data_IF_513982621626
#
_entry.id   IF_513982621626
#
_cell.length_a   1.000
_cell.length_b   1.000
_cell.length_c   1.000
_cell.angle_alpha   90.00
_cell.angle_beta   90.00
_cell.angle_gamma   90.00
#
_symmetry.space_group_name_H-M   'P 1'
#
loop_
_entity.id
_entity.type
_entity.pdbx_description
1 polymer ?
#
# COMPACT_ATOMS: atom_id res chain seq x y z
N UNK A 1 12.92 40.25 -1.37
CA UNK A 1 12.59 38.80 -2.38
C UNK A 1 11.72 37.98 -1.09
N UNK A 2 10.44 37.79 -1.58
CA UNK A 2 9.70 36.92 -1.22
C UNK A 2 9.47 37.46 0.36
N UNK A 3 8.42 38.03 0.62
CA UNK A 3 8.01 38.29 2.13
C UNK A 3 7.67 37.66 3.30
N UNK A 4 8.02 36.58 3.16
CA UNK A 4 8.01 35.22 3.81
C UNK A 4 9.30 35.41 5.25
N UNK A 5 8.76 36.43 6.28
CA UNK A 5 9.20 36.21 7.30
C UNK A 5 9.78 34.65 8.06
N UNK A 6 10.83 34.35 7.95
CA UNK A 6 11.49 33.14 9.00
C UNK A 6 10.78 32.67 9.71
N UNK A 7 9.96 33.32 11.05
CA UNK A 7 9.21 32.97 11.38
C UNK A 7 7.82 32.11 11.28
N UNK A 8 7.45 32.33 9.89
CA UNK A 8 6.16 32.65 9.65
C UNK A 8 6.45 30.84 8.79
N UNK A 9 7.34 30.59 8.24
CA UNK A 9 8.28 30.03 7.21
C UNK A 9 8.23 28.36 8.32
N UNK A 10 8.86 28.49 9.33
CA UNK A 10 9.33 27.62 10.23
C UNK A 10 8.13 27.07 10.67
N UNK A 11 6.84 28.48 11.31
CA UNK A 11 5.49 27.78 11.63
C UNK A 11 4.73 27.00 10.58
N UNK A 12 4.93 27.34 8.99
CA UNK A 12 4.35 26.77 8.28
C UNK A 12 5.01 24.94 8.00
N UNK A 13 6.21 24.96 8.01
CA UNK A 13 7.18 23.71 8.24
C UNK A 13 6.43 23.17 9.54
N UNK A 14 6.56 23.34 10.53
CA UNK A 14 6.32 22.63 11.69
C UNK A 14 4.89 21.72 11.32
N UNK A 15 3.64 22.85 11.07
CA UNK A 15 2.17 22.58 10.84
C UNK A 15 1.94 21.84 9.98
N UNK A 16 2.67 21.70 8.40
CA UNK A 16 2.66 20.88 7.43
C UNK A 16 3.32 19.45 7.89
N UNK A 17 4.46 19.33 8.76
CA UNK A 17 5.03 17.95 9.32
C UNK A 17 4.16 17.37 10.00
N UNK A 18 3.24 18.34 10.88
CA UNK A 18 2.44 17.28 12.09
C UNK A 18 1.27 17.23 11.22
N UNK A 19 0.82 18.19 10.30
CA UNK A 19 -0.30 17.12 9.78
C UNK A 19 -0.09 16.44 8.54
N UNK A 20 0.82 16.35 7.99
CA UNK A 20 1.54 15.70 6.96
C UNK A 20 1.85 14.02 7.95
N UNK A 21 2.33 13.90 8.68
CA UNK A 21 2.54 12.90 9.02
C UNK A 21 1.66 12.46 10.23
N UNK A 22 1.03 13.30 10.86
CA UNK A 22 0.16 12.98 12.41
C UNK A 22 -0.89 12.06 11.61
N UNK A 23 -1.64 12.52 10.39
CA UNK A 23 -2.66 11.68 9.97
C UNK A 23 -1.85 9.89 9.53
N UNK A 24 -0.80 9.86 9.26
CA UNK A 24 0.06 8.85 8.80
C UNK A 24 0.10 7.92 9.33
N UNK A 25 0.91 8.25 10.29
CA UNK A 25 1.18 7.85 11.76
C UNK A 25 -0.18 7.12 12.72
N UNK A 26 -0.81 7.90 13.02
CA UNK A 26 -2.37 7.59 13.91
C UNK A 26 -2.69 6.53 12.77
N UNK A 27 -3.09 6.29 11.22
CA UNK A 27 -3.93 5.55 10.56
C UNK A 27 -2.56 4.36 10.79
N UNK A 28 -1.30 4.37 10.63
CA UNK A 28 -0.45 3.29 11.20
C UNK A 28 -0.96 2.45 12.57
N UNK A 29 -0.88 3.23 13.25
CA UNK A 29 -0.95 2.89 14.91
C UNK A 29 -2.27 2.45 14.90
N UNK A 30 -3.05 2.36 14.21
CA UNK A 30 -4.83 1.89 14.15
C UNK A 30 -4.91 1.00 12.85
N UNK A 31 -4.22 0.85 12.26
CA UNK A 31 -4.38 0.08 10.79
C UNK A 31 -5.06 -1.77 11.29
N UNK A 32 -4.11 -2.15 12.71
CA UNK A 32 -4.78 -3.34 13.02
C UNK A 32 -6.31 -3.43 13.55
N UNK A 33 -6.35 -2.34 14.03
CA UNK A 33 -8.35 -2.77 15.14
C UNK A 33 -8.56 -2.19 13.56
N UNK A 34 -8.87 -1.37 12.85
CA UNK A 34 -9.10 -0.42 11.65
C UNK A 34 -9.49 -2.04 10.42
N UNK A 35 -8.28 -3.21 10.72
CA UNK A 35 -8.54 -3.89 10.10
C UNK A 35 -10.20 -4.54 9.86
N UNK A 36 -9.51 -5.49 10.96
CA UNK A 36 -10.13 -6.47 12.28
C UNK A 36 -11.49 -6.01 12.09
N UNK A 37 -12.28 -4.23 12.14
CA UNK A 37 -12.90 -4.23 12.33
C UNK A 37 -14.00 -4.01 10.78
N UNK A 38 -12.87 -3.49 9.45
CA UNK A 38 -13.68 -3.15 8.62
C UNK A 38 -14.25 -4.81 7.62
N UNK A 39 -13.52 -5.80 8.12
CA UNK A 39 -13.41 -7.31 7.65
C UNK A 39 -13.89 -7.81 8.53
N UNK A 40 -13.92 -7.83 9.79
CA UNK A 40 -14.89 -8.45 10.65
C UNK A 40 -13.86 -10.48 10.89
N UNK A 41 -12.51 -9.42 10.64
CA UNK A 41 -11.55 -10.99 10.92
C UNK A 41 -11.40 -11.32 12.21
N UNK A 42 -11.95 -12.00 12.86
CA UNK A 42 -11.78 -13.09 13.77
C UNK A 42 -10.31 -13.96 13.50
N UNK A 43 -9.56 -13.25 15.00
CA UNK A 43 -8.15 -13.78 15.68
C UNK A 43 -8.39 -15.38 15.99
N UNK A 44 -7.66 -15.87 15.45
CA UNK A 44 -7.34 -17.37 16.16
C UNK A 44 -6.54 -17.37 16.97
N UNK A 45 -7.10 -17.58 18.25
CA UNK A 45 -6.39 -17.80 19.37
C UNK A 45 -5.95 -18.75 19.46
N UNK A 46 -6.88 -20.01 19.53
CA UNK A 46 -6.79 -21.32 19.98
C UNK A 46 -7.61 -21.81 18.56
N UNK A 47 -6.54 -22.88 17.74
CA UNK A 47 -7.41 -23.36 16.35
C UNK A 47 -8.61 -24.48 16.60
N UNK A 48 -9.46 -24.43 16.26
CA UNK A 48 -10.49 -24.97 15.91
C UNK A 48 -10.62 -26.55 15.20
N UNK A 49 -9.77 -26.17 14.18
CA UNK A 49 -10.16 -27.22 12.79
C UNK A 49 -8.53 -27.43 12.37
N UNK A 50 -8.49 -28.45 11.49
CA UNK A 50 -6.92 -29.00 10.61
C UNK A 50 -7.08 -27.38 9.99
N UNK A 51 -7.60 -27.29 9.15
CA UNK A 51 -7.73 -25.89 8.29
C UNK A 51 -6.97 -24.39 9.20
N UNK A 52 -7.40 -24.44 10.16
CA UNK A 52 -6.82 -22.76 11.27
C UNK A 52 -5.26 -23.44 11.85
N UNK A 53 -5.46 -24.80 12.41
CA UNK A 53 -4.18 -25.29 12.89
C UNK A 53 -2.82 -25.39 11.64
N UNK A 54 -2.97 -25.74 10.38
CA UNK A 54 -2.41 -25.28 9.78
C UNK A 54 -1.71 -24.21 9.29
N UNK A 55 -2.74 -23.17 9.02
CA UNK A 55 -2.91 -21.94 9.22
C UNK A 55 -1.85 -21.19 9.69
N UNK A 56 -2.21 -21.40 11.39
CA UNK A 56 -1.54 -21.03 12.56
C UNK A 56 -0.04 -21.64 12.45
N UNK A 57 0.40 -22.62 11.67
CA UNK A 57 1.71 -23.01 12.33
C UNK A 57 2.40 -22.86 10.77
N UNK A 58 1.99 -22.37 9.50
CA UNK A 58 2.23 -22.47 8.45
C UNK A 58 3.30 -20.70 8.85
N UNK A 59 2.29 -19.74 9.35
CA UNK A 59 2.68 -18.28 9.40
C UNK A 59 3.78 -18.19 10.73
N UNK A 60 3.63 -19.31 12.07
CA UNK A 60 4.26 -19.46 13.31
C UNK A 60 5.98 -19.89 12.06
N UNK A 61 5.81 -20.61 11.49
CA UNK A 61 7.44 -21.42 10.50
C UNK A 61 7.85 -20.45 9.67
N UNK A 62 6.94 -19.06 8.95
CA UNK A 62 7.09 -18.20 7.88
C UNK A 62 7.81 -16.94 8.69
N UNK A 63 7.45 -16.28 9.92
CA UNK A 63 7.64 -15.94 10.95
C UNK A 63 9.20 -16.28 11.54
N UNK A 64 9.20 -17.11 12.00
CA UNK A 64 10.51 -17.81 12.36
C UNK A 64 11.35 -17.32 11.20
N UNK A 65 11.13 -17.76 10.74
CA UNK A 65 12.44 -17.82 9.05
C UNK A 65 12.55 -16.77 8.73
N UNK A 66 11.40 -15.53 8.92
CA UNK A 66 11.71 -14.78 8.51
C UNK A 66 12.30 -13.31 9.48
N UNK A 67 12.71 -14.10 10.94
CA UNK A 67 13.14 -13.14 11.70
C UNK A 67 12.65 -12.45 12.49
N UNK A 68 10.91 -12.38 12.36
CA UNK A 68 10.00 -11.50 12.73
C UNK A 68 9.05 -12.16 13.79
N UNK A 69 8.29 -11.23 15.09
CA UNK A 69 7.96 -11.83 15.80
C UNK A 69 6.32 -12.49 15.26
N UNK A 70 5.52 -13.30 16.05
CA UNK A 70 4.60 -14.23 15.64
C UNK A 70 3.42 -13.10 15.43
N UNK A 71 3.20 -13.01 14.02
CA UNK A 71 1.55 -12.24 13.97
C UNK A 71 0.67 -12.93 14.36
N UNK A 72 -0.26 -12.04 14.96
CA UNK A 72 -2.09 -12.32 14.77
C UNK A 72 -2.36 -13.12 13.32
N UNK A 73 -2.87 -14.20 13.45
CA UNK A 73 -3.03 -14.99 12.26
C UNK A 73 -4.83 -14.95 12.85
N UNK A 74 -6.07 -14.48 11.55
CA UNK A 74 -6.94 -14.50 11.32
C UNK A 74 -7.26 -14.54 10.01
N UNK A 75 -9.19 -14.85 10.48
CA UNK A 75 -9.88 -15.53 9.12
C UNK A 75 -11.22 -14.35 8.92
N UNK A 76 -11.22 -14.12 7.72
CA UNK A 76 -12.50 -13.31 7.74
C UNK A 76 -13.66 -13.60 6.09
N UNK A 77 -15.12 -13.97 7.02
CA UNK A 77 -16.04 -14.23 5.63
C UNK A 77 -15.69 -13.66 4.36
N UNK A 78 -15.55 -13.52 3.54
CA UNK A 78 -14.84 -13.66 1.80
C UNK A 78 -15.17 -14.51 0.96
N UNK A 79 -15.75 -14.43 -0.15
CA UNK A 79 -15.96 -15.31 -1.48
C UNK A 79 -14.49 -15.26 -1.95
N UNK A 80 -13.98 -13.99 -2.59
CA UNK A 80 -13.19 -13.58 -3.42
C UNK A 80 -11.48 -14.36 -2.45
N UNK A 81 -10.71 -14.93 -3.21
CA UNK A 81 -9.50 -15.51 -2.97
C UNK A 81 -8.20 -13.65 -2.13
N UNK A 82 -7.85 -13.32 -1.01
CA UNK A 82 -7.42 -12.57 -0.92
C UNK A 82 -6.92 -12.66 0.68
N UNK A 83 -5.66 -12.18 0.60
CA UNK A 83 -5.12 -11.87 2.24
C UNK A 83 -4.15 -10.57 2.32
N UNK A 84 -3.76 -10.49 3.59
CA UNK A 84 -3.36 -8.95 3.77
C UNK A 84 -2.81 -9.15 5.03
N UNK A 85 -1.35 -8.49 4.98
CA UNK A 85 -0.56 -8.13 6.55
C UNK A 85 -0.83 -6.30 6.96
N UNK A 86 -0.91 -6.25 8.02
CA UNK A 86 -1.09 -4.58 8.79
C UNK A 86 -0.78 -4.99 10.32
N UNK A 87 -0.19 -4.17 10.36
CA UNK A 87 0.35 -3.63 11.64
C UNK A 87 1.40 -2.34 11.82
N UNK A 88 1.64 -2.02 13.60
CA UNK A 88 2.80 -0.80 13.26
C UNK A 88 4.27 -0.76 13.68
N UNK A 89 4.69 -2.58 13.89
CA UNK A 89 5.63 -2.86 13.54
C UNK A 89 6.26 -4.48 13.13
N UNK A 90 6.85 -4.58 13.14
CA UNK A 90 7.27 -6.32 12.95
C UNK A 90 6.92 -7.49 13.57
N UNK A 91 7.13 -7.08 14.89
CA UNK A 91 7.19 -7.32 15.80
C UNK A 91 5.19 -7.48 16.86
N UNK A 92 4.16 -6.84 15.84
CA UNK A 92 3.16 -6.39 15.87
C UNK A 92 2.07 -6.30 15.04
N UNK A 93 1.86 -7.13 14.32
CA UNK A 93 0.99 -7.60 12.83
C UNK A 93 0.26 -8.72 13.08
N UNK A 94 -0.34 -8.22 11.86
CA UNK A 94 -2.07 -9.30 11.79
C UNK A 94 -1.76 -9.56 10.70
N UNK A 95 -1.77 -10.97 10.25
CA UNK A 95 -2.03 -11.56 8.72
C UNK A 95 -3.41 -12.64 8.92
N UNK A 96 -4.49 -11.77 8.01
CA UNK A 96 -5.70 -12.22 7.60
C UNK A 96 -5.79 -12.83 6.63
N UNK A 97 -6.63 -13.80 6.56
CA UNK A 97 -6.83 -14.50 5.25
C UNK A 97 -8.68 -14.85 5.08
N UNK A 98 -9.14 -14.70 3.72
CA UNK A 98 -10.49 -14.95 3.25
C UNK A 98 -11.11 -16.25 3.28
N UNK A 99 -11.96 -16.73 3.97
CA UNK A 99 -12.62 -18.06 3.94
C UNK A 99 -12.55 -18.26 2.27
N UNK A 100 -12.87 -17.17 1.37
CA UNK A 100 -12.40 -17.92 -0.42
C UNK A 100 -11.03 -18.19 -0.92
N UNK A 101 -9.89 -17.70 -0.04
CA UNK A 101 -8.84 -17.94 -0.11
C UNK A 101 -8.37 -19.69 0.05
N UNK A 102 -8.84 -19.59 1.56
CA UNK A 102 -8.69 -21.30 2.12
C UNK A 102 -9.42 -22.50 1.45
N UNK A 103 -10.39 -21.85 0.68
CA UNK A 103 -11.45 -23.00 -0.05
C UNK A 103 -11.31 -23.05 -1.59
N UNK A 104 -10.72 -22.22 -1.96
CA UNK A 104 -10.63 -22.05 -3.72
C UNK A 104 -8.79 -21.89 -4.03
N UNK A 105 -8.17 -22.21 -2.91
CA UNK A 105 -6.68 -22.25 -3.32
C UNK A 105 -6.07 -23.60 -2.82
N UNK A 106 -5.41 -24.55 -3.12
CA UNK A 106 -4.55 -25.68 -2.97
C UNK A 106 -3.73 -25.12 -1.56
N UNK A 107 -3.40 -26.02 -0.31
CA UNK A 107 -2.19 -25.90 0.52
C UNK A 107 -1.05 -24.66 0.37
N UNK A 108 -0.58 -25.43 -0.94
CA UNK A 108 0.69 -25.07 -1.69
C UNK A 108 0.76 -23.63 -2.54
N UNK A 109 -0.89 -23.20 -2.52
CA UNK A 109 -0.70 -21.89 -3.18
C UNK A 109 -0.83 -20.75 -1.99
N UNK A 110 -1.90 -21.02 -1.25
CA UNK A 110 -2.38 -20.48 0.15
C UNK A 110 -0.82 -20.30 0.85
N UNK A 111 0.23 -21.04 1.28
CA UNK A 111 1.32 -21.09 1.79
C UNK A 111 2.21 -20.03 0.89
N UNK A 112 2.11 -19.45 0.05
CA UNK A 112 2.82 -18.66 -1.39
C UNK A 112 2.66 -17.59 -0.65
N UNK A 113 0.71 -16.88 -0.73
CA UNK A 113 0.58 -15.93 0.02
C UNK A 113 0.80 -15.58 1.37
N UNK A 114 0.63 -16.73 1.97
CA UNK A 114 1.29 -16.31 3.30
C UNK A 114 2.38 -15.94 3.64
N UNK A 115 3.52 -16.85 2.88
CA UNK A 115 4.92 -16.40 2.75
C UNK A 115 4.85 -15.05 2.24
N UNK A 116 4.28 -14.18 1.31
CA UNK A 116 4.17 -12.91 0.61
C UNK A 116 4.07 -11.92 1.80
N UNK A 117 2.66 -12.48 2.31
CA UNK A 117 1.93 -11.54 3.54
C UNK A 117 3.56 -11.09 4.51
N UNK A 118 3.58 -11.99 5.04
CA UNK A 118 5.11 -12.49 6.06
C UNK A 118 6.17 -11.50 5.46
N UNK A 119 6.19 -11.52 4.43
CA UNK A 119 7.11 -10.42 3.85
C UNK A 119 7.04 -9.26 3.93
N UNK A 120 6.06 -8.78 3.70
CA UNK A 120 5.47 -7.45 3.54
C UNK A 120 5.69 -6.53 5.20
N UNK A 121 5.30 -7.85 6.29
CA UNK A 121 5.86 -7.53 7.70
C UNK A 121 7.13 -7.48 8.06
N UNK A 122 7.98 -8.53 7.37
CA UNK A 122 9.61 -8.34 7.89
C UNK A 122 10.36 -7.44 6.89
N UNK A 123 9.84 -6.69 5.80
CA UNK A 123 10.34 -5.80 5.17
C UNK A 123 10.21 -4.68 5.94
N UNK A 124 9.22 -4.78 6.54
CA UNK A 124 8.51 -3.00 7.46
C UNK A 124 7.86 -2.48 6.23
N UNK A 125 7.26 -2.88 5.33
CA UNK A 125 6.29 -2.22 4.33
C UNK A 125 5.38 -1.40 4.92
N UNK A 126 4.59 -1.41 5.99
CA UNK A 126 3.68 -1.01 6.12
C UNK A 126 4.22 0.16 7.21
N UNK A 127 5.16 0.77 7.87
CA UNK A 127 6.14 2.05 8.24
C UNK A 127 6.57 2.56 7.25
N UNK A 128 7.14 1.65 6.32
CA UNK A 128 7.74 2.76 5.42
C UNK A 128 6.90 3.58 3.88
N UNK A 129 5.77 2.85 3.56
CA UNK A 129 4.37 3.76 2.98
C UNK A 129 3.96 4.36 4.03
N UNK A 130 3.98 4.07 5.12
CA UNK A 130 3.50 5.67 6.20
C UNK A 130 4.58 6.50 6.53
N UNK A 131 5.82 6.12 6.33
CA UNK A 131 6.60 7.66 6.44
C UNK A 131 6.76 8.28 5.38
N UNK A 132 6.92 7.26 4.11
CA UNK A 132 6.64 7.80 2.48
C UNK A 132 5.33 8.90 2.55
N UNK A 133 4.23 8.22 3.04
CA UNK A 133 2.79 9.35 3.03
C UNK A 133 2.91 10.90 4.22
N UNK A 134 3.68 10.60 4.60
CA UNK A 134 3.67 11.25 5.95
C UNK A 134 4.93 12.78 4.85
N UNK A 135 6.16 12.44 4.55
CA UNK A 135 6.79 12.84 3.80
C UNK A 135 5.59 13.39 2.16
N UNK A 136 5.58 12.84 1.50
CA UNK A 136 4.04 13.00 0.20
C UNK A 136 3.74 14.59 1.07
N UNK A 137 2.61 14.20 1.86
CA UNK A 137 1.72 14.98 2.20
C UNK A 137 2.10 16.47 3.19
N UNK A 138 3.33 16.33 3.62
CA UNK A 138 3.91 17.40 4.07
C UNK A 138 4.45 17.92 2.62
N UNK A 139 5.36 17.81 1.86
CA UNK A 139 5.46 17.97 1.02
C UNK A 139 4.30 18.66 0.02
N UNK A 140 2.96 17.93 -0.26
CA UNK A 140 2.14 19.02 -0.54
C UNK A 140 1.38 20.04 -0.20
N UNK A 141 1.34 19.87 1.43
CA UNK A 141 1.27 20.99 2.14
C UNK A 141 2.38 22.45 2.11
N UNK A 142 3.18 22.05 2.07
CA UNK A 142 4.11 23.15 1.81
C UNK A 142 4.06 23.65 0.72
N UNK A 143 3.79 23.41 -0.55
CA UNK A 143 4.12 23.70 -1.77
C UNK A 143 3.05 24.46 -2.39
N UNK A 144 1.99 23.59 -1.80
CA UNK A 144 0.54 24.30 -2.16
C UNK A 144 0.53 25.48 -1.76
N UNK A 145 1.47 25.81 -0.68
CA UNK A 145 0.62 27.20 -0.08
C UNK A 145 1.93 28.29 -0.49
N UNK A 146 3.24 27.86 -0.24
CA UNK A 146 3.97 28.53 -1.13
C UNK A 146 4.02 29.30 -2.48
N UNK A 147 3.50 27.91 -3.53
CA UNK A 147 2.93 28.70 -4.57
C UNK A 147 2.01 29.64 -4.13
N UNK A 148 0.60 28.64 -3.79
CA UNK A 148 0.06 29.79 -3.39
C UNK A 148 -0.25 31.40 -2.76
N UNK A 149 0.84 31.29 -1.92
CA UNK A 149 1.12 32.62 -1.69
C UNK A 149 1.62 33.18 -2.41
N UNK A 150 2.71 32.87 -3.39
CA UNK A 150 3.15 33.25 -4.95
C UNK A 150 2.06 34.02 -5.94
N UNK A 151 1.18 33.12 -5.97
CA UNK A 151 0.04 33.44 -7.19
C UNK A 151 -1.15 34.73 -6.57
N UNK A 152 -1.28 34.24 -5.26
CA UNK A 152 -2.14 35.35 -4.41
C UNK A 152 -1.49 37.04 -4.37
N UNK A 153 -0.29 36.82 -4.08
CA UNK A 153 0.63 38.16 -4.79
C UNK A 153 0.36 39.20 -5.66
N UNK A 154 1.00 37.68 -6.56
CA UNK A 154 0.84 38.48 -7.79
C UNK A 154 -0.61 38.87 -8.58
N UNK A 155 -1.82 38.16 -8.04
CA UNK A 155 -2.95 38.65 -8.54
C UNK A 155 -3.91 40.04 -7.46
N UNK A 156 -3.47 39.51 -6.51
CA UNK A 156 -3.77 40.77 -5.50
C UNK A 156 -3.34 42.44 -5.61
N UNK A 157 -2.14 42.26 -6.37
CA UNK A 157 -1.64 43.80 -6.85
C UNK A 157 -1.53 44.67 -5.26
N UNK A 158 -0.58 44.44 -4.15
CA UNK A 158 0.27 45.09 -3.34
C UNK A 158 -1.09 45.60 -2.57
N UNK A 159 -2.37 45.18 -2.09
CA UNK A 159 -3.41 45.67 -1.66
C UNK A 159 -2.94 45.24 -0.08
N UNK A 160 -2.17 46.40 0.65
CA UNK A 160 -2.44 46.58 2.02
C UNK A 160 -3.00 45.99 3.12
N UNK A 161 -3.59 44.72 3.13
CA UNK A 161 -4.44 43.74 3.70
C UNK A 161 -4.29 42.85 4.22
N UNK A 162 -3.79 42.59 5.42
CA UNK A 162 -3.10 40.75 6.41
C UNK A 162 -4.26 39.78 5.93
N UNK A 163 -4.92 39.76 5.30
CA UNK A 163 -6.20 39.16 5.52
C UNK A 163 -6.39 37.93 4.18
N UNK A 164 -5.47 37.21 4.17
CA UNK A 164 -6.06 36.26 2.49
C UNK A 164 -7.19 35.72 2.22
N UNK A 165 -7.30 36.41 1.08
CA UNK A 165 -8.47 36.55 0.82
C UNK A 165 -9.28 34.96 0.29
N UNK A 166 -10.73 34.81 -0.23
CA UNK A 166 -11.16 33.36 -0.12
C UNK A 166 -10.02 32.83 -1.78
N UNK A 167 -10.28 33.40 -2.34
CA UNK A 167 -9.35 33.28 -3.79
C UNK A 167 -7.79 32.49 -3.40
N UNK A 168 -7.09 33.02 -2.08
CA UNK A 168 -5.75 32.36 -2.08
C UNK A 168 -6.31 31.04 -1.21
N UNK A 169 -7.81 30.54 -0.65
CA UNK A 169 -7.96 29.31 -0.39
C UNK A 169 -8.22 28.74 -1.34
N UNK A 170 -9.09 28.76 -2.58
CA UNK A 170 -9.11 27.93 -3.58
C UNK A 170 -8.37 27.80 -4.35
N UNK A 171 -6.87 28.74 -4.51
CA UNK A 171 -5.86 28.29 -5.38
C UNK A 171 -5.16 27.38 -4.55
N UNK A 172 -4.80 27.70 -2.96
CA UNK A 172 -4.34 26.37 -2.68
C UNK A 172 -5.01 25.08 -2.60
N UNK A 173 -6.50 25.17 -2.77
CA UNK A 173 -7.03 23.82 -2.86
C UNK A 173 -6.50 23.05 -4.04
N UNK A 174 -6.85 23.72 -5.26
CA UNK A 174 -6.52 23.72 -6.35
C UNK A 174 -5.23 22.61 -6.57
N UNK A 175 -4.43 23.57 -5.88
CA UNK A 175 -3.25 23.05 -5.94
C UNK A 175 -2.71 21.64 -5.22
N UNK A 176 -3.09 21.55 -4.30
CA UNK A 176 -2.70 20.63 -3.05
C UNK A 176 -3.73 19.51 -3.81
N UNK A 177 -4.94 19.54 -4.81
CA UNK A 177 -5.61 18.33 -5.81
C UNK A 177 -4.54 17.85 -6.60
N UNK A 178 -3.96 19.18 -7.33
CA UNK A 178 -3.01 18.86 -8.57
C UNK A 178 -1.60 17.63 -7.73
N UNK A 179 -1.03 18.29 -6.86
CA UNK A 179 0.05 18.01 -6.03
C UNK A 179 -0.27 16.78 -5.26
N UNK A 180 -1.77 16.49 -4.90
CA UNK A 180 -1.73 14.94 -4.45
C UNK A 180 -2.05 13.99 -5.51
N UNK A 181 -2.20 14.15 -6.60
CA UNK A 181 -2.26 13.10 -7.59
C UNK A 181 -0.88 12.73 -8.31
N UNK A 182 0.05 13.70 -7.89
CA UNK A 182 1.30 13.60 -8.00
C UNK A 182 1.86 12.68 -6.90
N UNK A 183 1.57 12.86 -5.91
CA UNK A 183 2.13 12.57 -4.65
C UNK A 183 1.46 11.50 -4.86
N UNK A 184 0.55 10.61 -5.04
CA UNK A 184 -0.26 9.44 -5.34
C UNK A 184 0.56 8.65 -6.43
N UNK A 185 0.89 9.07 -7.92
CA UNK A 185 1.71 8.48 -8.20
C UNK A 185 3.33 7.83 -7.89
N UNK A 186 3.62 8.86 -6.77
CA UNK A 186 4.96 8.27 -6.02
C UNK A 186 4.72 7.58 -5.62
N UNK A 187 3.53 7.89 -4.53
CA UNK A 187 3.54 6.30 -3.67
C UNK A 187 3.14 5.05 -3.90
N UNK A 188 2.60 5.04 -5.31
CA UNK A 188 1.76 3.87 -6.30
C UNK A 188 2.95 3.49 -6.78
N UNK A 189 4.22 3.86 -7.38
CA UNK A 189 5.36 3.83 -7.80
C UNK A 189 5.96 2.63 -7.13
N UNK A 190 5.99 3.87 -5.78
CA UNK A 190 6.92 2.82 -4.46
C UNK A 190 6.19 1.38 -4.24
N UNK A 191 5.07 1.30 -3.91
CA UNK A 191 3.86 0.04 -3.69
C UNK A 191 4.46 -0.80 -4.36
N UNK A 192 4.14 -0.52 -5.94
CA UNK A 192 4.55 -1.85 -6.79
C UNK A 192 5.77 -2.06 -6.57
N UNK A 193 7.30 -1.78 -6.18
CA UNK A 193 8.54 -1.97 -6.23
C UNK A 193 8.46 -2.64 -5.02
N UNK A 194 7.60 -2.85 -3.98
CA UNK A 194 7.41 -3.76 -2.67
C UNK A 194 6.99 -4.56 -3.32
N UNK A 195 5.91 -4.95 -3.94
CA UNK A 195 5.40 -6.46 -4.85
C UNK A 195 6.51 -7.22 -4.84
N UNK A 196 7.53 -7.18 -5.68
CA UNK A 196 7.97 -7.75 -6.32
C UNK A 196 9.61 -7.74 -5.11
N UNK A 197 9.60 -7.54 -4.07
CA UNK A 197 10.19 -7.47 -3.23
C UNK A 197 9.83 -8.40 -2.00
N UNK A 198 8.56 -8.28 -2.29
CA UNK A 198 7.50 -9.53 -1.14
C UNK A 198 7.15 -10.90 -1.82
N UNK A 199 7.27 -11.10 -3.50
CA UNK A 199 7.37 -11.94 -3.95
C UNK A 199 8.61 -13.01 -3.98
N UNK A 200 9.83 -12.25 -3.84
CA UNK A 200 10.59 -12.51 -3.94
C UNK A 200 10.96 -13.33 -2.29
N UNK A 201 10.75 -12.88 -1.70
CA UNK A 201 10.52 -12.98 -0.12
C UNK A 201 9.65 -14.25 -0.22
N UNK A 202 8.26 -14.33 -0.93
CA UNK A 202 7.30 -15.20 -0.34
C UNK A 202 8.24 -16.64 -0.83
N UNK A 203 8.64 -16.19 -2.15
CA UNK A 203 9.38 -17.49 -2.63
C UNK A 203 10.63 -18.20 -1.58
N UNK A 204 10.60 -17.80 -1.22
CA UNK A 204 11.70 -18.18 -0.04
C UNK A 204 11.43 -18.80 1.21
N UNK A 205 10.21 -18.15 1.39
CA UNK A 205 9.79 -18.69 2.45
C UNK A 205 8.57 -19.60 2.54
N UNK A 206 8.17 -20.11 1.25
CA UNK A 206 7.83 -21.10 0.64
C UNK A 206 7.95 -21.96 -0.80
N UNK A 207 8.19 -21.58 -1.97
CA UNK A 207 9.28 -21.92 -2.66
C UNK A 207 8.82 -20.63 -4.12
N UNK A 208 9.44 -20.43 -4.65
CA UNK A 208 9.43 -20.08 -6.43
C UNK A 208 8.21 -20.54 -7.20
N UNK A 209 8.45 -21.99 -7.02
CA UNK A 209 7.20 -22.70 -7.94
C UNK A 209 5.61 -22.48 -7.24
N UNK A 210 5.55 -22.72 -5.74
CA UNK A 210 3.89 -21.94 -5.10
C UNK A 210 4.36 -20.86 -5.58
N UNK A 211 5.02 -19.89 -5.13
CA UNK A 211 4.46 -18.52 -5.44
C UNK A 211 4.50 -18.24 -6.74
N UNK A 212 4.82 -18.99 -7.89
CA UNK A 212 4.40 -18.84 -9.00
C UNK A 212 2.66 -19.17 -9.67
N UNK A 213 2.46 -20.33 -8.94
CA UNK A 213 1.51 -21.21 -8.78
C UNK A 213 0.44 -20.55 -8.19
N UNK A 214 0.78 -19.75 -7.20
CA UNK A 214 -0.32 -18.68 -6.68
C UNK A 214 -0.81 -17.35 -6.93
N UNK A 215 0.12 -17.34 -7.98
CA UNK A 215 0.03 -15.91 -8.48
C UNK A 215 -0.74 -15.86 -9.96
N UNK A 216 -0.60 -17.48 -10.71
CA UNK A 216 -1.42 -17.68 -11.68
C UNK A 216 -2.87 -17.86 -11.33
N UNK A 217 -2.70 -18.55 -10.34
CA UNK A 217 -4.24 -18.91 -9.78
C UNK A 217 -4.86 -17.24 -9.23
N UNK A 218 -4.32 -16.80 -8.92
CA UNK A 218 -4.96 -15.19 -8.52
C UNK A 218 -4.74 -14.48 -10.23
N UNK A 219 -4.65 -15.13 -11.61
CA UNK A 219 -4.71 -14.61 -12.44
C UNK A 219 -5.96 -15.40 -13.37
N UNK A 220 -5.90 -16.70 -12.94
CA UNK A 220 -7.30 -17.02 -13.66
C UNK A 220 -8.91 -16.52 -13.34
N UNK A 221 -8.39 -16.12 -11.42
CA UNK A 221 -9.65 -15.77 -10.94
C UNK A 221 -10.07 -14.36 -10.96
N UNK A 222 -9.21 -13.40 -11.31
CA UNK A 222 -9.18 -12.23 -12.17
C UNK A 222 -9.63 -11.84 -13.04
N UNK A 223 -9.56 -13.03 -14.25
CA UNK A 223 -10.67 -13.19 -15.64
C UNK A 223 -11.56 -13.46 -15.31
N UNK A 224 -12.43 -13.91 -14.11
CA UNK A 224 -13.39 -14.17 -13.83
C UNK A 224 -14.43 -13.21 -13.24
N UNK A 225 -13.67 -12.18 -12.81
CA UNK A 225 -14.60 -11.11 -12.24
C UNK A 225 -15.22 -10.12 -12.93
N UNK A 226 -16.16 -10.37 -12.85
CA UNK A 226 -17.13 -9.67 -13.66
C UNK A 226 -17.19 -7.91 -12.44
N UNK A 227 -15.83 -6.80 -12.42
CA UNK A 227 -16.33 -5.58 -12.35
C UNK A 227 -17.51 -5.09 -12.71
N UNK A 228 -17.92 -3.98 -11.86
CA UNK A 228 -19.90 -3.58 -12.68
C UNK A 228 -19.02 -2.52 -13.14
N UNK A 229 -19.80 -2.44 -14.44
CA UNK A 229 -19.07 -1.62 -15.70
C UNK A 229 -19.45 0.02 -15.50
N UNK A 230 -19.65 0.33 -13.85
CA UNK A 230 -19.58 1.43 -13.49
C UNK A 230 -18.41 2.16 -13.13
N UNK A 231 -17.45 0.68 -12.96
CA UNK A 231 -15.62 1.14 -12.81
C UNK A 231 -15.48 1.20 -13.63
N UNK A 232 -15.65 0.49 -15.00
CA UNK A 232 -14.72 0.68 -16.49
C UNK A 232 -15.11 1.98 -16.51
N UNK A 233 -16.37 2.35 -16.67
CA UNK A 233 -16.76 3.81 -16.94
C UNK A 233 -15.77 5.17 -16.71
N UNK A 234 -15.12 4.82 -15.46
CA UNK A 234 -13.92 6.12 -15.39
C UNK A 234 -12.25 5.97 -16.00
N UNK A 235 -12.65 4.88 -16.91
CA UNK A 235 -11.72 4.41 -17.79
C UNK A 235 -11.75 5.18 -19.05
N UNK A 236 -11.10 6.26 -19.01
CA UNK A 236 -11.70 7.13 -20.42
C UNK A 236 -11.04 5.88 -21.47
N UNK A 237 -12.41 6.34 -23.10
CA UNK A 237 -11.91 5.09 -23.88
C UNK A 237 -11.12 5.76 -24.52
N UNK A 238 -9.77 4.91 -25.04
CA UNK A 238 -8.49 5.60 -25.98
C UNK A 238 -7.23 4.68 -25.87
N UNK A 239 -6.39 4.46 -26.29
CA UNK A 239 -4.90 3.88 -26.18
C UNK A 239 -4.41 4.81 -25.21
N UNK A 240 -4.55 6.21 -25.27
CA UNK A 240 -3.78 6.77 -23.99
C UNK A 240 -4.17 6.65 -22.30
N UNK A 241 -5.27 5.57 -22.17
CA UNK A 241 -5.45 6.14 -21.33
C UNK A 241 -5.06 4.37 -20.51
N UNK A 242 -4.47 3.47 -20.98
CA UNK A 242 -3.97 1.68 -20.39
C UNK A 242 -2.72 2.60 -19.70
N UNK A 243 -1.70 3.24 -19.95
CA UNK A 243 -0.74 3.85 -19.14
C UNK A 243 -0.67 4.95 -18.36
N UNK A 244 -1.70 5.49 -18.34
CA UNK A 244 -2.31 6.85 -17.36
C UNK A 244 -2.55 5.77 -15.53
N UNK A 245 -3.67 4.95 -16.17
CA UNK A 245 -4.35 3.86 -15.46
C UNK A 245 -3.10 2.93 -14.56
N UNK A 246 -2.19 2.41 -15.20
CA UNK A 246 -1.06 1.69 -14.80
C UNK A 246 -0.15 2.67 -13.64
N UNK A 247 -0.31 3.66 -13.59
CA UNK A 247 0.21 4.28 -12.50
C UNK A 247 -0.69 4.84 -11.49
N UNK A 248 -1.61 4.23 -11.52
CA UNK A 248 -2.73 4.42 -10.31
C UNK A 248 -2.23 2.84 -9.57
N UNK A 249 -2.29 2.37 -10.23
CA UNK A 249 -1.95 0.89 -9.52
C UNK A 249 -1.49 0.74 -8.45
N UNK A 250 -1.87 0.13 -7.35
CA UNK A 250 -1.35 -0.07 -6.25
C UNK A 250 -0.50 -1.74 -6.17
N UNK A 251 -0.81 -2.44 -7.28
CA UNK A 251 -0.17 -3.48 -7.64
C UNK A 251 0.49 -3.86 -8.92
N UNK A 252 1.79 -4.09 -9.85
CA UNK A 252 1.80 -4.78 -10.88
C UNK A 252 1.04 -5.77 -11.55
N UNK A 253 0.81 -5.71 -12.64
CA UNK A 253 0.28 -6.94 -13.56
C UNK A 253 0.99 -7.94 -12.67
N UNK A 254 0.17 -9.40 -12.61
CA UNK A 254 0.07 -10.40 -12.22
C UNK A 254 0.95 -11.32 -13.40
N UNK A 255 0.97 -10.64 -14.64
CA UNK A 255 1.80 -11.40 -15.64
C UNK A 255 2.94 -11.06 -15.66
N UNK A 256 3.81 -9.24 -15.11
CA UNK A 256 5.39 -9.05 -14.64
C UNK A 256 5.32 -9.31 -13.54
N UNK A 257 4.77 -10.23 -12.72
CA UNK A 257 5.36 -10.36 -11.09
C UNK A 257 5.01 -12.00 -11.56
N UNK A 258 4.67 -12.44 -12.50
CA UNK A 258 5.59 -14.10 -12.74
C UNK A 258 6.37 -14.18 -13.55
N UNK A 259 6.27 -13.29 -14.57
CA UNK A 259 7.92 -13.08 -15.58
C UNK A 259 9.01 -13.00 -15.16
N UNK A 260 8.75 -12.16 -13.88
CA UNK A 260 10.10 -11.79 -12.99
C UNK A 260 10.65 -12.70 -11.50
N UNK A 261 9.59 -13.36 -11.35
CA UNK A 261 9.67 -14.70 -10.80
C UNK A 261 10.10 -15.96 -11.62
N UNK A 262 10.17 -15.97 -12.53
CA UNK A 262 10.71 -17.08 -13.72
C UNK A 262 12.10 -16.52 -14.19
N UNK A 263 12.38 -14.80 -14.38
CA UNK A 263 13.56 -14.53 -15.20
C UNK A 263 14.50 -15.30 -13.93
N UNK A 264 14.35 -14.67 -12.60
CA UNK A 264 15.13 -15.18 -11.62
C UNK A 264 15.52 -16.29 -11.18
N UNK A 265 14.59 -17.68 -11.60
CA UNK A 265 15.10 -18.63 -11.90
C UNK A 265 16.03 -19.31 -12.80
N UNK A 266 16.36 -18.36 -14.23
CA UNK A 266 17.19 -18.67 -14.98
C UNK A 266 18.81 -18.32 -14.43
N UNK A 267 18.83 -16.48 -14.09
CA UNK A 267 19.73 -16.36 -13.26
C UNK A 267 20.36 -16.99 -12.50
N UNK A 268 20.19 -18.28 -12.39
CA UNK A 268 20.83 -18.80 -10.74
C UNK A 268 21.30 -20.52 -11.45
N UNK A 269 20.96 -20.59 -12.65
CA UNK A 269 21.72 -21.92 -13.70
C UNK A 269 22.63 -21.46 -14.23
N UNK A 270 23.53 -20.28 -14.31
CA UNK A 270 24.45 -19.98 -15.04
C UNK A 270 26.02 -20.06 -14.07
N UNK A 271 26.33 -20.33 -12.87
CA UNK A 271 27.56 -20.84 -12.15
C UNK A 271 27.61 -22.19 -12.05
N UNK A 272 27.80 -23.17 -12.93
CA UNK A 272 28.55 -24.14 -12.65
C UNK A 272 30.43 -23.66 -13.01
#
# INVERSE_FOLDING_TARGET
LFGVNSASMAGLLIMAALFGFGGSIISLLMSKWMAKRATGAMVIETPRNEAEQWLVQTVRRQAQAAGIGMPEVAVYEAPEINAFATGASRNNALVAVSTGLLQQMSRDEAEAVLGHEVSHVANGDMITMALLQGVLNTFVIVLARVIGGVIDSYLSGNREGNSRGIAYYVIVFGLEMVLGLFATMIAMWFSRRREFRADHGGATLASRHKMIAALERLQANHSTSTLPAQVEAFGIAGGVGHGLKKLFLSHPPLTERIAALRAAQQGTGTVM
#
